data_IF_629756549279
#
_entry.id   IF_629756549279
#
_cell.length_a   1.000
_cell.length_b   1.000
_cell.length_c   1.000
_cell.angle_alpha   90.00
_cell.angle_beta   90.00
_cell.angle_gamma   90.00
#
_symmetry.space_group_name_H-M   'P 1'
#
loop_
_entity.id
_entity.type
_entity.pdbx_description
1 polymer ?
#
# COMPACT_ATOMS: atom_id res chain seq x y z
N UNK A 1 6.74 -23.81 12.17
CA UNK A 1 7.85 -24.58 11.85
C UNK A 1 8.61 -23.65 10.90
N UNK A 2 9.93 -23.39 10.76
CA UNK A 2 10.72 -22.37 10.07
C UNK A 2 10.92 -23.69 9.02
N UNK A 3 10.00 -23.08 7.37
CA UNK A 3 10.68 -23.83 6.06
C UNK A 3 12.36 -24.36 6.01
N UNK A 4 12.80 -25.13 5.31
CA UNK A 4 14.09 -25.40 5.28
C UNK A 4 14.96 -24.36 4.28
N UNK A 5 14.11 -23.83 3.22
CA UNK A 5 14.31 -23.20 2.22
C UNK A 5 14.38 -21.52 3.19
N UNK A 6 13.92 -21.40 4.20
CA UNK A 6 14.07 -19.85 4.24
C UNK A 6 15.50 -19.67 4.85
N UNK A 7 15.46 -18.31 4.05
CA UNK A 7 16.62 -16.98 3.91
C UNK A 7 17.40 -17.63 2.55
N UNK A 8 16.90 -18.72 2.07
CA UNK A 8 18.21 -18.82 0.33
C UNK A 8 17.08 -17.51 -0.25
N UNK A 9 18.34 -17.76 -1.71
CA UNK A 9 17.69 -16.99 -2.39
C UNK A 9 16.41 -17.59 -3.35
N UNK A 10 15.40 -16.83 -3.89
CA UNK A 10 13.86 -17.42 -4.53
C UNK A 10 14.86 -17.94 -6.09
N UNK A 11 14.02 -19.54 -6.13
CA UNK A 11 14.50 -19.58 -7.69
C UNK A 11 13.43 -19.94 -8.50
N UNK A 12 13.80 -20.23 -9.78
CA UNK A 12 12.97 -19.97 -11.05
C UNK A 12 11.39 -20.85 -10.26
N UNK A 13 11.48 -21.99 -9.72
CA UNK A 13 10.27 -22.70 -8.97
C UNK A 13 9.67 -22.09 -8.46
N UNK A 14 10.41 -21.11 -7.18
CA UNK A 14 9.77 -20.27 -6.49
C UNK A 14 8.52 -18.78 -7.06
N UNK A 15 8.66 -18.74 -8.22
CA UNK A 15 8.06 -17.66 -9.21
C UNK A 15 6.86 -18.01 -9.48
N UNK A 16 6.11 -16.81 -9.26
CA UNK A 16 4.59 -17.54 -9.83
C UNK A 16 4.74 -16.94 -11.63
N UNK A 17 3.70 -17.19 -12.19
CA UNK A 17 3.38 -17.36 -13.89
C UNK A 17 2.24 -16.28 -13.31
N UNK A 18 2.60 -14.60 -14.05
CA UNK A 18 2.17 -13.44 -13.93
C UNK A 18 0.45 -13.58 -14.62
N UNK A 19 0.99 -14.33 -16.18
CA UNK A 19 -0.57 -14.51 -16.59
C UNK A 19 -1.46 -15.10 -16.14
N UNK A 20 -1.14 -16.31 -15.54
CA UNK A 20 -1.80 -17.38 -14.75
C UNK A 20 -2.98 -16.86 -14.24
N UNK A 21 -1.96 -15.65 -12.90
CA UNK A 21 -2.32 -15.13 -11.89
C UNK A 21 -3.84 -14.38 -12.69
N UNK A 22 -3.30 -12.98 -13.52
CA UNK A 22 -3.98 -12.36 -13.71
C UNK A 22 -5.18 -12.99 -14.88
N UNK A 23 -4.80 -14.07 -15.42
CA UNK A 23 -5.82 -15.15 -16.09
C UNK A 23 -6.83 -15.00 -15.03
N UNK A 24 -6.51 -15.94 -14.46
CA UNK A 24 -7.25 -16.21 -13.32
C UNK A 24 -8.06 -15.69 -12.18
N UNK A 25 -7.77 -14.38 -12.23
CA UNK A 25 -8.34 -12.92 -12.14
C UNK A 25 -9.51 -12.82 -12.17
N UNK A 26 -9.77 -12.54 -14.19
CA UNK A 26 -11.10 -12.27 -14.42
C UNK A 26 -11.65 -13.68 -14.74
N UNK A 27 -11.02 -15.22 -15.17
CA UNK A 27 -11.70 -15.90 -15.75
C UNK A 27 -12.67 -16.65 -14.73
N UNK A 28 -12.03 -16.73 -13.55
CA UNK A 28 -12.82 -17.49 -12.40
C UNK A 28 -13.85 -16.86 -11.95
N UNK A 29 -15.30 -17.41 -11.63
CA UNK A 29 -16.12 -16.79 -10.80
C UNK A 29 -16.54 -17.36 -9.47
N UNK A 30 -16.13 -16.52 -8.66
CA UNK A 30 -16.08 -17.63 -7.30
C UNK A 30 -17.75 -17.96 -6.59
N UNK A 31 -18.01 -19.23 -5.99
CA UNK A 31 -19.31 -19.22 -5.78
C UNK A 31 -19.63 -19.16 -4.09
N UNK A 32 -20.51 -18.53 -3.61
CA UNK A 32 -20.85 -17.52 -2.55
C UNK A 32 -21.54 -18.48 -1.13
N UNK A 33 -21.51 -19.87 -2.01
CA UNK A 33 -22.00 -20.76 -0.98
C UNK A 33 -20.68 -21.35 -0.42
N UNK A 34 -19.92 -21.14 -1.16
CA UNK A 34 -18.54 -21.50 -0.40
C UNK A 34 -17.28 -20.47 0.32
N UNK A 35 -17.36 -20.67 1.71
CA UNK A 35 -17.17 -19.66 2.63
C UNK A 35 -15.92 -19.16 2.25
N UNK A 36 -14.46 -20.07 2.01
CA UNK A 36 -13.43 -19.23 1.13
C UNK A 36 -13.49 -18.72 0.47
N UNK A 37 -14.57 -18.16 -0.30
CA UNK A 37 -14.47 -17.57 -1.80
C UNK A 37 -15.28 -16.37 -1.15
N UNK A 38 -15.86 -16.02 -0.07
CA UNK A 38 -16.60 -15.43 0.17
C UNK A 38 -15.74 -13.74 0.14
N UNK A 39 -16.38 -12.65 0.07
CA UNK A 39 -15.67 -11.71 0.80
C UNK A 39 -15.23 -11.66 2.54
N UNK A 40 -14.21 -11.24 2.43
CA UNK A 40 -13.80 -11.57 4.39
C UNK A 40 -12.99 -10.04 4.51
N UNK A 41 -13.15 -9.29 5.18
CA UNK A 41 -12.34 -7.99 5.58
C UNK A 41 -11.37 -8.70 7.10
N UNK A 42 -10.01 -8.31 6.69
CA UNK A 42 -9.07 -8.76 7.97
C UNK A 42 -8.97 -7.34 8.43
N UNK A 43 -8.16 -7.34 9.12
CA UNK A 43 -7.27 -5.99 10.22
C UNK A 43 -7.51 -5.01 9.15
N UNK A 44 -6.73 -5.77 7.60
CA UNK A 44 -6.59 -3.84 6.97
C UNK A 44 -7.48 -4.33 5.43
N UNK A 45 -8.55 -5.01 4.99
CA UNK A 45 -9.47 -4.52 3.94
C UNK A 45 -9.36 -6.27 3.58
N UNK A 46 -9.71 -6.62 2.59
CA UNK A 46 -10.02 -8.27 1.84
C UNK A 46 -8.52 -8.37 1.30
N UNK A 47 -8.45 -9.61 1.44
CA UNK A 47 -7.06 -10.57 0.65
C UNK A 47 -7.37 -11.68 0.54
N UNK A 48 -6.76 -12.22 -0.89
CA UNK A 48 -6.41 -13.24 -1.56
C UNK A 48 -6.17 -13.57 -2.14
N UNK A 49 -6.22 -14.67 -3.39
CA UNK A 49 -5.24 -15.18 -4.33
C UNK A 49 -6.41 -15.78 -5.45
N UNK A 50 -6.39 -15.06 -6.78
CA UNK A 50 -7.22 -15.59 -8.03
C UNK A 50 -6.84 -16.90 -8.16
N UNK A 51 -6.03 -18.02 -7.80
CA UNK A 51 -5.53 -18.81 -7.96
C UNK A 51 -6.18 -19.94 -6.76
N UNK A 52 -7.34 -19.22 -5.73
CA UNK A 52 -7.75 -19.89 -4.76
C UNK A 52 -9.03 -19.46 -4.66
N UNK A 53 -9.40 -18.33 -5.66
CA UNK A 53 -10.89 -18.27 -6.25
C UNK A 53 -11.41 -17.19 -4.48
N UNK A 54 -10.25 -16.77 -4.12
CA UNK A 54 -10.46 -16.05 -3.00
C UNK A 54 -9.95 -14.19 -3.44
N UNK A 55 -9.64 -13.85 -4.62
CA UNK A 55 -9.65 -12.61 -5.27
C UNK A 55 -9.82 -12.44 -6.18
N UNK A 56 -10.85 -12.42 -6.76
CA UNK A 56 -11.05 -12.34 -8.57
C UNK A 56 -11.69 -10.88 -8.81
N UNK A 57 -11.99 -10.64 -10.25
CA UNK A 57 -12.68 -9.42 -10.49
C UNK A 57 -14.44 -9.67 -10.11
N UNK A 58 -15.29 -10.31 -9.76
CA UNK A 58 -15.80 -10.95 -9.16
C UNK A 58 -16.02 -9.97 -7.79
N UNK A 59 -15.13 -10.45 -7.42
CA UNK A 59 -14.94 -9.69 -5.62
C UNK A 59 -14.62 -8.34 -5.54
N UNK A 60 -13.64 -7.82 -6.35
CA UNK A 60 -13.81 -6.17 -6.89
C UNK A 60 -14.68 -5.31 -7.11
N UNK A 61 -15.71 -5.99 -8.23
CA UNK A 61 -16.85 -5.46 -8.47
C UNK A 61 -17.68 -5.37 -7.48
N UNK A 62 -18.24 -6.34 -6.62
CA UNK A 62 -18.90 -6.27 -5.22
C UNK A 62 -18.48 -5.32 -4.16
N UNK A 63 -17.43 -5.62 -3.89
CA UNK A 63 -16.73 -5.13 -2.65
C UNK A 63 -16.84 -3.19 -3.24
N UNK A 64 -16.94 -3.56 -4.49
CA UNK A 64 -16.49 -1.71 -4.63
C UNK A 64 -18.25 -1.26 -5.24
N UNK A 65 -18.70 -2.11 -5.42
CA UNK A 65 -20.28 -1.39 -5.06
C UNK A 65 -20.52 -1.36 -3.90
N UNK A 66 -20.23 -2.02 -3.37
CA UNK A 66 -20.68 -2.23 -1.88
C UNK A 66 -20.46 -0.48 -1.18
N UNK A 67 -18.73 -0.47 -1.31
CA UNK A 67 -18.51 0.83 -0.88
C UNK A 67 -19.29 2.34 -1.50
N UNK A 68 -19.57 2.02 -2.35
CA UNK A 68 -20.46 2.81 -3.38
C UNK A 68 -21.54 3.69 -2.72
N UNK A 69 -22.64 2.58 -2.13
CA UNK A 69 -23.44 2.26 -2.01
C UNK A 69 -22.98 2.72 -0.09
N UNK A 70 -22.39 2.56 1.10
CA UNK A 70 -22.13 2.78 1.86
C UNK A 70 -21.39 4.08 1.82
N UNK A 71 -20.85 4.85 0.98
CA UNK A 71 -20.65 5.96 0.72
C UNK A 71 -21.43 6.96 0.78
N UNK A 72 -22.69 6.68 -0.03
CA UNK A 72 -24.10 7.53 -0.31
C UNK A 72 -25.00 7.12 0.98
N UNK A 73 -24.54 6.08 1.95
CA UNK A 73 -25.24 6.26 3.09
C UNK A 73 -24.69 7.07 4.13
N UNK A 74 -23.47 7.27 4.13
CA UNK A 74 -22.77 7.83 5.22
C UNK A 74 -22.48 9.30 4.94
N UNK A 75 -22.66 9.56 3.61
CA UNK A 75 -22.64 10.99 3.28
C UNK A 75 -21.46 11.51 2.83
N UNK A 76 -20.85 11.00 2.44
CA UNK A 76 -19.24 11.03 1.72
C UNK A 76 -19.66 11.60 0.64
N UNK A 77 -19.26 12.65 0.38
CA UNK A 77 -19.87 13.19 -0.94
C UNK A 77 -18.44 13.92 -1.65
N UNK A 78 -17.57 13.75 -1.09
CA UNK A 78 -16.16 14.43 -1.77
C UNK A 78 -15.10 13.51 -2.72
N UNK A 79 -14.06 13.57 -3.28
CA UNK A 79 -13.33 12.48 -4.10
C UNK A 79 -13.07 11.48 -3.39
N UNK A 80 -12.83 10.52 -4.25
CA UNK A 80 -12.18 9.03 -4.18
C UNK A 80 -11.15 8.81 -4.56
N UNK A 81 -9.68 8.80 -3.60
CA UNK A 81 -8.87 8.75 -3.81
C UNK A 81 -8.57 7.09 -3.80
N UNK A 82 -7.74 6.83 -4.64
CA UNK A 82 -7.43 5.19 -4.98
C UNK A 82 -5.68 5.26 -5.95
N UNK A 83 -5.48 4.65 -4.78
CA UNK A 83 -4.24 3.76 -5.11
C UNK A 83 -3.74 2.76 -4.89
N UNK A 84 -2.49 2.08 -5.58
CA UNK A 84 -2.20 0.49 -5.49
C UNK A 84 -0.90 0.39 -5.62
N UNK A 85 -0.53 -0.79 -5.31
CA UNK A 85 0.79 -1.26 -5.42
C UNK A 85 1.42 -2.09 -6.55
N UNK A 86 2.48 -2.52 -6.19
CA UNK A 86 3.27 -3.63 -7.28
C UNK A 86 2.95 -4.91 -7.82
N UNK A 87 1.84 -5.59 -6.78
CA UNK A 87 1.27 -6.64 -6.85
C UNK A 87 0.58 -7.21 -8.03
N UNK A 88 0.77 -8.22 -9.30
CA UNK A 88 0.45 -8.73 -9.89
C UNK A 88 -1.34 -7.81 -10.60
N UNK A 89 -2.04 -8.41 -8.93
CA UNK A 89 -3.45 -8.39 -8.87
C UNK A 89 -3.29 -6.96 -8.79
N UNK A 90 -3.09 -6.29 -8.45
CA UNK A 90 -3.36 -4.66 -7.74
C UNK A 90 -3.80 -3.86 -9.52
N UNK A 91 -3.16 -3.89 -10.26
CA UNK A 91 -3.31 -3.23 -11.76
C UNK A 91 -4.98 -3.84 -12.30
N UNK A 92 -4.93 -4.95 -12.29
CA UNK A 92 -6.79 -5.53 -12.84
C UNK A 92 -7.36 -5.54 -11.77
N UNK A 93 -7.41 -5.19 -10.57
CA UNK A 93 -8.49 -4.96 -9.31
C UNK A 93 -8.71 -3.53 -9.36
N UNK A 94 -7.52 -2.40 -9.58
CA UNK A 94 -7.74 -0.85 -9.97
C UNK A 94 -8.62 -0.75 -10.65
N UNK A 95 -8.51 -1.03 -12.15
CA UNK A 95 -8.86 -1.08 -13.58
C UNK A 95 -10.43 -1.36 -13.03
N UNK A 96 -10.55 -2.56 -12.41
CA UNK A 96 -12.16 -2.96 -11.98
C UNK A 96 -12.93 -1.94 -11.28
N UNK A 97 -12.18 -2.07 -10.20
CA UNK A 97 -12.79 -0.62 -9.14
C UNK A 97 -13.37 0.58 -9.95
N UNK A 98 -12.40 1.17 -10.53
CA UNK A 98 -12.66 2.62 -11.81
C UNK A 98 -13.51 2.24 -12.50
N UNK A 99 -13.82 1.54 -12.57
CA UNK A 99 -15.23 1.15 -14.23
C UNK A 99 -16.74 1.05 -13.18
N UNK A 100 -16.44 0.99 -11.60
CA UNK A 100 -17.72 0.69 -10.80
C UNK A 100 -17.91 1.87 -10.15
N UNK A 101 -16.81 2.69 -9.81
CA UNK A 101 -17.30 3.89 -9.48
C UNK A 101 -17.05 4.75 -9.61
N UNK A 102 -16.99 5.21 -11.39
CA UNK A 102 -17.64 5.97 -12.55
C UNK A 102 -18.88 5.63 -12.83
N UNK A 103 -19.37 3.63 -12.87
CA UNK A 103 -20.97 3.94 -12.90
C UNK A 103 -21.74 4.06 -12.11
N UNK A 104 -21.01 4.21 -10.42
CA UNK A 104 -22.06 5.06 -9.80
C UNK A 104 -22.09 6.27 -9.30
N UNK A 105 -21.20 7.33 -10.24
CA UNK A 105 -21.27 8.82 -10.50
C UNK A 105 -20.00 9.76 -9.10
N UNK A 106 -19.24 8.36 -8.74
CA UNK A 106 -18.20 8.82 -7.39
C UNK A 106 -17.15 9.29 -8.62
N UNK A 107 -16.75 10.83 -7.82
CA UNK A 107 -15.27 11.20 -8.48
C UNK A 107 -14.57 10.22 -7.76
N UNK A 108 -13.45 10.11 -8.84
CA UNK A 108 -12.02 9.59 -8.49
C UNK A 108 -10.99 10.37 -8.94
N UNK A 109 -10.19 10.29 -7.71
CA UNK A 109 -8.49 10.79 -7.81
C UNK A 109 -7.38 9.40 -7.80
N UNK A 110 -7.01 9.75 -9.40
CA UNK A 110 -5.53 8.76 -9.54
C UNK A 110 -4.59 9.15 -9.82
N UNK A 111 -3.90 8.44 -9.60
CA UNK A 111 -2.18 9.07 -9.89
C UNK A 111 -2.35 9.69 -10.89
N UNK A 112 -1.66 10.99 -11.22
CA UNK A 112 -1.31 11.69 -12.51
C UNK A 112 -0.44 10.83 -13.92
N UNK A 113 0.79 10.05 -13.03
CA UNK A 113 1.64 9.58 -13.65
C UNK A 113 1.45 8.09 -14.21
N UNK A 114 0.11 7.46 -13.66
CA UNK A 114 0.01 6.20 -13.60
C UNK A 114 0.76 5.25 -13.13
N UNK A 115 1.36 5.82 -11.75
CA UNK A 115 2.47 4.91 -11.32
C UNK A 115 1.77 4.67 -10.20
N UNK A 116 2.51 3.98 -8.84
CA UNK A 116 2.14 3.07 -7.56
C UNK A 116 1.82 4.20 -7.10
N UNK A 117 1.10 3.86 -5.81
CA UNK A 117 0.54 4.99 -4.79
C UNK A 117 0.81 4.48 -3.29
N UNK A 118 1.73 4.30 -2.74
CA UNK A 118 1.72 3.70 -1.28
C UNK A 118 0.96 3.99 0.11
N UNK A 119 0.00 3.15 0.65
CA UNK A 119 -0.85 3.48 1.22
C UNK A 119 -0.86 4.64 2.46
N UNK A 120 0.46 5.20 3.03
CA UNK A 120 0.59 6.38 3.37
C UNK A 120 0.18 7.44 2.56
N UNK A 121 0.28 7.66 1.41
CA UNK A 121 -0.16 8.93 0.38
C UNK A 121 -1.40 8.60 0.33
N UNK A 122 -1.72 7.72 0.02
CA UNK A 122 -3.99 8.22 0.08
C UNK A 122 -4.13 8.02 1.08
N UNK A 123 -3.77 8.00 2.18
CA UNK A 123 -4.28 8.39 4.12
C UNK A 123 -3.41 9.66 3.61
N UNK A 124 -2.51 10.19 3.50
CA UNK A 124 -1.92 11.31 3.42
C UNK A 124 -3.11 12.66 2.36
N UNK A 125 -3.24 12.13 1.49
CA UNK A 125 -4.11 12.80 0.69
C UNK A 125 -5.48 13.08 1.28
N UNK A 126 -6.76 12.11 1.80
CA UNK A 126 -7.52 12.19 2.39
C UNK A 126 -7.45 13.47 3.33
N UNK A 127 -6.33 13.10 4.76
CA UNK A 127 -6.53 13.94 5.61
C UNK A 127 -6.31 15.47 5.25
N UNK A 128 -4.79 15.42 4.31
CA UNK A 128 -4.91 16.90 3.82
C UNK A 128 -6.70 17.24 3.01
N UNK A 129 -7.10 17.00 2.16
CA UNK A 129 -7.82 17.47 1.52
C UNK A 129 -9.80 17.59 2.91
N UNK A 130 -9.54 16.71 3.56
CA UNK A 130 -10.45 16.68 5.22
C UNK A 130 -9.65 17.75 5.86
N UNK A 131 -8.78 18.61 5.34
CA UNK A 131 -8.15 19.54 7.03
C UNK A 131 -8.85 20.92 6.40
N UNK A 132 -10.01 21.58 7.70
CA UNK A 132 -9.93 23.28 7.04
C UNK A 132 -8.91 23.70 7.22
N UNK A 133 -9.11 25.23 6.52
CA UNK A 133 -8.39 26.10 6.62
C UNK A 133 -7.95 26.90 7.47
N UNK A 134 -8.55 26.53 8.91
CA UNK A 134 -7.64 26.66 10.23
C UNK A 134 -7.16 25.65 10.42
N UNK A 135 -7.06 24.69 9.72
CA UNK A 135 -5.89 23.46 9.99
C UNK A 135 -6.50 22.39 10.64
N UNK A 136 -7.66 22.45 11.06
CA UNK A 136 -8.46 21.41 12.44
C UNK A 136 -9.07 20.21 10.93
N UNK A 137 -8.75 18.79 11.43
CA UNK A 137 -9.44 18.15 10.91
C UNK A 137 -10.60 18.03 10.61
N UNK A 138 -11.62 17.50 9.85
CA UNK A 138 -12.80 17.54 9.52
C UNK A 138 -13.30 15.74 9.76
N UNK A 139 -14.12 14.76 10.13
CA UNK A 139 -14.45 13.53 10.23
C UNK A 139 -16.00 13.71 9.81
N UNK A 140 -17.08 15.33 9.55
CA UNK A 140 -18.11 14.87 9.43
C UNK A 140 -18.36 16.65 8.06
N UNK A 141 -19.30 16.03 7.79
CA UNK A 141 -19.84 17.60 7.09
C UNK A 141 -19.71 17.09 5.08
N UNK A 142 -20.27 17.98 4.25
CA UNK A 142 -19.91 18.09 2.91
C UNK A 142 -18.71 17.83 2.47
N UNK A 143 -18.18 17.07 1.38
CA UNK A 143 -17.05 17.46 0.51
C UNK A 143 -15.69 16.61 0.90
N UNK A 144 -16.20 15.65 2.35
CA UNK A 144 -14.73 15.13 2.54
C UNK A 144 -14.65 13.75 1.95
N UNK A 145 -12.98 13.91 1.43
CA UNK A 145 -12.91 12.34 1.01
C UNK A 145 -12.65 11.06 1.68
N UNK A 146 -13.04 10.09 1.25
CA UNK A 146 -11.95 8.63 1.14
C UNK A 146 -11.11 8.08 0.29
N UNK A 147 -10.80 6.64 0.54
CA UNK A 147 -10.07 6.13 -0.53
C UNK A 147 -9.95 4.52 -0.29
N UNK A 148 -8.86 4.57 -1.38
CA UNK A 148 -9.01 2.87 -1.61
C UNK A 148 -7.28 2.55 -1.82
N UNK A 149 -6.72 1.45 -1.19
CA UNK A 149 -5.88 1.02 -1.46
C UNK A 149 -5.39 -0.46 -2.17
N UNK A 150 -5.42 -0.64 -3.45
CA UNK A 150 -5.15 -2.22 -3.51
C UNK A 150 -3.86 -2.68 -3.49
N UNK A 151 -4.07 -3.22 -2.53
CA UNK A 151 -2.34 -3.62 -2.14
C UNK A 151 -2.98 -4.89 -0.95
N UNK A 152 -2.05 -6.11 -1.10
CA UNK A 152 -2.03 -6.98 -0.10
C UNK A 152 -0.96 -6.91 0.89
N UNK A 153 -0.05 -5.51 0.74
CA UNK A 153 0.89 -5.35 1.61
C UNK A 153 2.04 -6.36 1.73
N UNK A 154 2.73 -6.78 2.47
CA UNK A 154 4.37 -7.43 2.25
C UNK A 154 3.19 -9.67 2.20
N UNK A 155 2.37 -9.29 1.61
CA UNK A 155 1.63 -11.06 1.26
C UNK A 155 2.37 -11.69 -0.23
N UNK A 156 2.51 -12.68 -0.38
CA UNK A 156 2.96 -13.03 -1.42
C UNK A 156 2.85 -12.70 -2.59
N UNK A 157 3.82 -12.98 -3.75
CA UNK A 157 3.03 -12.46 -4.83
C UNK A 157 1.77 -12.78 -6.11
N UNK A 158 1.66 -14.00 -5.40
CA UNK A 158 0.22 -14.67 -5.64
C UNK A 158 -0.88 -14.19 -5.04
N UNK A 159 -0.84 -12.91 -4.22
CA UNK A 159 -2.13 -12.04 -3.51
C UNK A 159 -2.47 -11.47 -4.07
N UNK A 160 -3.74 -10.85 -4.47
CA UNK A 160 -3.95 -9.27 -4.19
C UNK A 160 -5.00 -8.65 -3.06
N UNK A 161 -5.00 -7.68 -2.67
CA UNK A 161 -5.85 -6.91 -1.32
C UNK A 161 -6.29 -5.94 -1.68
N UNK A 162 -7.45 -5.55 -1.07
CA UNK A 162 -8.29 -4.24 -1.52
C UNK A 162 -8.43 -3.69 -0.25
N UNK A 163 -8.13 -2.58 0.29
CA UNK A 163 -8.38 -1.98 1.49
C UNK A 163 -9.07 -0.63 1.36
N UNK A 164 -10.16 -0.19 2.18
CA UNK A 164 -10.97 1.01 2.11
C UNK A 164 -10.57 1.86 3.53
N UNK A 165 -10.29 3.39 3.30
CA UNK A 165 -9.63 4.26 4.34
C UNK A 165 -10.73 5.15 3.99
N UNK A 166 -11.85 5.31 5.10
CA UNK A 166 -12.75 6.34 5.52
C UNK A 166 -12.46 7.76 5.70
N UNK A 167 -13.00 8.87 5.92
CA UNK A 167 -13.10 10.13 5.90
C UNK A 167 -11.78 10.43 6.97
N UNK A 168 -11.34 9.39 7.96
CA UNK A 168 -10.61 9.50 9.07
C UNK A 168 -9.12 9.35 8.31
N UNK A 169 -8.88 8.91 7.18
CA UNK A 169 -7.24 8.47 6.22
C UNK A 169 -6.83 6.99 6.43
N UNK A 170 -7.14 6.73 8.06
CA UNK A 170 -6.89 5.18 8.34
C UNK A 170 -7.61 4.36 8.23
N UNK A 171 -7.26 3.07 8.03
CA UNK A 171 -8.20 1.73 8.07
C UNK A 171 -9.83 1.55 8.60
N UNK A 172 -10.22 1.42 7.87
CA UNK A 172 -12.09 1.51 8.16
C UNK A 172 -12.04 0.47 9.53
N UNK A 173 -13.18 1.12 10.44
CA UNK A 173 -13.47 0.40 11.88
C UNK A 173 -14.34 -1.33 11.35
N UNK A 174 -14.39 -1.65 12.44
CA UNK A 174 -15.22 -3.29 12.02
C UNK A 174 -16.53 -2.94 11.47
N UNK A 175 -16.88 -2.09 12.23
CA UNK A 175 -18.30 -1.61 11.92
C UNK A 175 -18.35 -1.41 10.25
N UNK A 176 -17.99 -0.81 10.13
CA UNK A 176 -17.60 -0.43 8.47
C UNK A 176 -17.29 -1.73 7.83
N UNK A 177 -15.90 -1.91 8.00
CA UNK A 177 -15.91 -3.20 6.96
C UNK A 177 -16.49 -4.48 7.45
N UNK A 178 -17.49 -5.05 8.44
CA UNK A 178 -18.02 -5.98 7.83
C UNK A 178 -19.63 -5.19 7.23
N UNK A 179 -20.23 -4.38 7.48
CA UNK A 179 -21.34 -3.81 6.29
C UNK A 179 -20.85 -3.46 5.23
N UNK A 180 -19.98 -3.32 4.61
CA UNK A 180 -19.19 -3.60 3.05
C UNK A 180 -19.17 -5.06 2.95
N UNK A 181 -18.29 -5.54 3.73
CA UNK A 181 -18.04 -7.25 3.46
C UNK A 181 -19.87 -7.84 3.10
N UNK A 182 -21.04 -7.63 4.32
CA UNK A 182 -21.76 -8.29 3.96
C UNK A 182 -22.44 -7.73 2.83
N UNK A 183 -22.73 -6.75 2.30
CA UNK A 183 -23.28 -6.10 1.39
C UNK A 183 -22.74 -6.64 0.13
N UNK A 184 -21.21 -6.68 0.42
CA UNK A 184 -20.43 -7.58 -0.95
C UNK A 184 -20.99 -8.55 -1.31
N UNK A 185 -21.09 -9.62 -0.33
CA UNK A 185 -21.44 -10.85 0.03
C UNK A 185 -22.47 -11.22 -1.08
N UNK A 186 -23.39 -10.41 -0.39
CA UNK A 186 -24.86 -10.08 -0.82
C UNK A 186 -24.89 -9.98 -2.74
N UNK A 187 -24.16 -9.34 -3.01
CA UNK A 187 -23.85 -8.99 -4.48
C UNK A 187 -22.74 -9.56 -5.08
N UNK A 188 -22.23 -10.73 -4.58
CA UNK A 188 -21.44 -11.46 -5.18
C UNK A 188 -21.66 -12.47 -6.28
N UNK A 189 -23.16 -13.32 -5.48
CA UNK A 189 -24.08 -13.89 -6.57
C UNK A 189 -24.55 -13.28 -7.67
N UNK A 190 -24.78 -12.26 -8.19
CA UNK A 190 -25.40 -11.43 -8.91
C UNK A 190 -24.56 -9.99 -9.28
N UNK A 191 -22.66 -9.97 -9.22
CA UNK A 191 -21.94 -9.44 -9.23
C UNK A 191 -22.44 -8.72 -11.24
N UNK A 192 -22.79 -9.34 -12.17
CA UNK A 192 -22.69 -9.32 -13.18
C UNK A 192 -23.66 -8.08 -13.75
N UNK A 193 -25.05 -8.15 -12.90
CA UNK A 193 -25.60 -6.97 -13.09
C UNK A 193 -25.76 -5.48 -12.28
N UNK A 194 -24.04 -5.61 -11.58
CA UNK A 194 -23.33 -4.13 -11.23
C UNK A 194 -23.29 -3.59 -12.38
N UNK A 195 -23.61 -2.37 -12.46
CA UNK A 195 -23.22 -1.42 -13.45
C UNK A 195 -21.74 -0.84 -12.94
N UNK A 196 -21.32 -1.09 -14.70
CA UNK A 196 -19.87 -0.55 -15.09
C UNK A 196 -20.06 0.47 -16.16
N UNK A 197 -18.85 1.31 -16.56
CA UNK A 197 -18.18 1.99 -17.30
C UNK A 197 -17.27 1.33 -18.04
N UNK A 198 -16.73 0.48 -19.43
CA UNK A 198 -15.76 -0.02 -19.54
C UNK A 198 -14.10 1.08 -19.07
N UNK A 199 -12.92 0.40 -18.76
CA UNK A 199 -12.34 1.66 -18.39
C UNK A 199 -11.54 2.33 -19.06
N UNK A 200 -11.34 1.78 -20.53
CA UNK A 200 -10.93 3.12 -21.10
C UNK A 200 -11.90 4.35 -21.88
N UNK A 201 -13.43 3.73 -21.06
CA UNK A 201 -14.18 5.52 -21.21
C UNK A 201 -14.15 6.18 -19.71
N UNK A 202 -14.21 5.49 -18.45
CA UNK A 202 -13.89 5.59 -17.43
C UNK A 202 -13.11 6.59 -16.94
N UNK A 203 -11.76 6.06 -17.63
CA UNK A 203 -10.63 7.08 -17.09
C UNK A 203 -10.72 8.48 -18.08
N UNK A 204 -11.80 8.25 -19.02
CA UNK A 204 -12.02 9.50 -19.75
C UNK A 204 -12.94 11.23 -19.15
N UNK A 205 -13.55 10.20 -18.21
CA UNK A 205 -14.91 10.66 -17.71
C UNK A 205 -14.59 12.08 -16.92
N UNK A 206 -15.54 13.55 -16.84
CA UNK A 206 -14.99 14.43 -15.94
C UNK A 206 -14.70 13.64 -14.60
N UNK A 207 -15.15 12.76 -14.14
CA UNK A 207 -15.11 12.02 -12.92
C UNK A 207 -14.28 11.59 -12.61
N UNK A 208 -12.95 11.09 -13.28
CA UNK A 208 -11.76 10.87 -12.89
C UNK A 208 -10.81 12.20 -13.28
N UNK A 209 -10.45 12.34 -12.17
CA UNK A 209 -9.32 13.42 -11.91
C UNK A 209 -8.14 13.38 -11.85
N UNK A 210 -6.91 13.27 -12.29
CA UNK A 210 -5.44 13.20 -12.06
C UNK A 210 -4.89 14.29 -11.06
N UNK A 211 -4.16 13.08 -10.62
CA UNK A 211 -3.61 13.89 -8.95
C UNK A 211 -2.44 13.45 -8.68
N UNK A 212 -1.38 14.54 -8.57
CA UNK A 212 0.05 14.10 -8.13
C UNK A 212 0.03 13.75 -6.86
N UNK A 213 0.02 12.58 -6.81
CA UNK A 213 0.21 12.10 -5.06
C UNK A 213 1.56 11.86 -4.72
N UNK A 214 2.51 11.79 -5.49
CA UNK A 214 4.25 11.72 -5.59
C UNK A 214 4.45 13.23 -4.87
N UNK A 215 3.96 14.36 -5.53
CA UNK A 215 4.76 15.88 -5.31
C UNK A 215 3.82 16.28 -4.27
N UNK A 216 2.34 15.67 -3.74
CA UNK A 216 1.49 16.25 -2.93
C UNK A 216 2.36 15.92 -1.54
N UNK A 217 2.30 14.82 -1.24
CA UNK A 217 3.00 13.36 -0.38
C UNK A 217 4.46 14.66 -0.05
N UNK A 218 5.38 14.57 -1.13
CA UNK A 218 6.91 14.32 -0.95
C UNK A 218 6.69 16.23 0.03
N UNK A 219 5.94 17.19 -0.39
CA UNK A 219 6.06 18.24 -0.35
C UNK A 219 5.36 18.46 1.34
N UNK A 220 4.72 17.25 1.65
CA UNK A 220 3.82 17.71 3.05
C UNK A 220 5.14 16.89 4.23
N UNK A 221 5.89 16.71 3.39
CA UNK A 221 6.99 15.50 4.42
C UNK A 221 7.82 16.93 5.46
N UNK A 222 8.23 17.78 5.00
CA UNK A 222 8.98 19.11 6.03
C UNK A 222 7.82 19.04 7.39
N UNK A 223 6.83 19.00 7.36
CA UNK A 223 6.08 19.45 8.29
C UNK A 223 6.08 18.28 9.61
N UNK A 224 6.83 17.16 9.08
CA UNK A 224 6.49 16.28 10.18
C UNK A 224 8.45 15.53 10.16
N UNK A 225 9.21 15.67 9.71
CA UNK A 225 10.29 15.40 8.97
C UNK A 225 11.40 16.68 9.02
N UNK A 226 12.62 16.52 9.99
CA UNK A 226 13.24 17.93 10.53
C UNK A 226 14.71 17.19 9.00
N UNK A 227 14.60 17.44 7.84
CA UNK A 227 15.75 17.32 6.75
C UNK A 227 17.18 18.24 7.16
N UNK A 228 16.94 19.25 7.59
CA UNK A 228 18.52 19.75 7.84
C UNK A 228 18.72 19.04 9.18
N UNK A 229 18.80 18.26 9.79
CA UNK A 229 19.23 17.53 11.39
C UNK A 229 19.96 16.22 9.88
N UNK A 230 19.20 15.65 9.14
CA UNK A 230 19.67 14.85 8.13
C UNK A 230 20.73 14.97 7.49
N UNK A 231 20.28 16.40 6.76
CA UNK A 231 21.91 17.15 5.98
C UNK A 231 23.42 17.05 6.50
N UNK A 232 22.62 17.73 7.91
CA UNK A 232 23.64 18.25 8.62
C UNK A 232 24.56 17.23 9.31
N UNK A 233 24.15 15.80 9.72
CA UNK A 233 24.19 14.65 10.71
C UNK A 233 25.89 13.94 9.27
N UNK A 234 25.86 14.16 8.17
CA UNK A 234 26.97 13.40 7.55
C UNK A 234 26.11 11.61 7.03
N UNK A 235 25.26 11.53 7.77
CA UNK A 235 24.98 10.54 7.76
C UNK A 235 24.62 9.38 5.91
N UNK A 236 25.08 8.25 5.61
CA UNK A 236 24.70 7.92 4.50
C UNK A 236 23.87 7.03 4.96
N UNK A 237 22.98 7.27 4.03
CA UNK A 237 21.73 6.41 3.94
C UNK A 237 21.41 5.63 2.62
N UNK A 238 20.96 4.08 2.71
CA UNK A 238 20.45 3.64 1.96
C UNK A 238 18.62 3.16 2.14
N UNK A 239 18.16 2.47 0.81
CA UNK A 239 16.99 2.67 1.12
C UNK A 239 16.17 1.42 -0.02
N UNK A 240 15.65 -0.04 0.74
CA UNK A 240 15.21 -0.64 0.13
C UNK A 240 13.73 -0.55 -0.14
N UNK A 241 13.12 -0.34 -1.47
CA UNK A 241 11.62 -0.27 -1.67
C UNK A 241 11.07 -1.64 -1.48
N UNK A 242 12.01 -2.77 -1.51
CA UNK A 242 11.72 -4.15 -1.90
C UNK A 242 10.58 -4.35 -2.87
N UNK A 243 11.08 -3.81 -4.31
CA UNK A 243 10.09 -3.90 -5.67
C UNK A 243 8.96 -3.05 -4.95
N UNK A 244 8.32 -2.31 -3.72
CA UNK A 244 7.54 -1.81 -3.60
C UNK A 244 7.23 -0.46 -4.36
N UNK A 245 5.68 0.28 -3.96
CA UNK A 245 5.44 1.74 -4.46
C UNK A 245 6.27 2.72 -4.15
N UNK A 246 6.94 2.88 -3.13
CA UNK A 246 7.59 3.25 -2.79
C UNK A 246 8.69 4.31 -3.51
N UNK A 247 9.49 3.15 -4.79
CA UNK A 247 10.39 3.12 -5.57
C UNK A 247 10.68 4.50 -6.09
N UNK A 248 9.68 5.21 -6.57
CA UNK A 248 9.58 6.13 -7.29
C UNK A 248 9.63 8.03 -6.35
N UNK A 249 9.51 7.66 -5.02
CA UNK A 249 8.98 8.72 -4.25
C UNK A 249 11.20 9.70 -3.80
N UNK A 250 11.31 8.45 -3.76
CA UNK A 250 12.81 8.56 -3.02
C UNK A 250 13.52 9.34 -3.80
N UNK A 251 13.93 9.49 -5.10
CA UNK A 251 14.27 10.27 -6.27
C UNK A 251 13.89 11.69 -5.77
N UNK A 252 12.52 12.15 -5.73
CA UNK A 252 11.83 13.32 -5.75
C UNK A 252 12.08 13.78 -4.74
N UNK A 253 12.16 13.04 -3.16
CA UNK A 253 12.70 13.05 -2.37
C UNK A 253 14.05 13.86 -1.91
N UNK A 254 14.99 13.44 -2.59
CA UNK A 254 16.47 13.58 -2.81
C UNK A 254 16.53 14.95 -3.26
N UNK A 255 15.58 15.36 -4.64
CA UNK A 255 16.06 16.60 -5.31
C UNK A 255 14.80 17.69 -4.41
N UNK A 256 14.29 17.65 -3.78
CA UNK A 256 13.18 18.53 -2.76
C UNK A 256 13.75 19.07 -1.64
N UNK A 257 14.38 18.00 -1.12
CA UNK A 257 15.20 18.40 0.28
C UNK A 257 16.64 18.05 0.43
N UNK A 258 16.99 18.17 -1.41
CA UNK A 258 18.86 18.05 -0.90
C UNK A 258 19.66 17.04 -0.49
N UNK A 259 18.92 15.59 -0.16
CA UNK A 259 19.17 14.39 0.12
C UNK A 259 20.06 13.69 -0.82
N UNK A 260 20.75 12.83 -0.66
CA UNK A 260 21.85 11.65 -0.73
C UNK A 260 21.38 10.05 -0.14
N UNK A 261 20.03 9.97 -0.43
CA UNK A 261 19.65 8.55 -0.12
C UNK A 261 19.44 7.47 -1.57
N UNK A 262 20.19 6.67 -1.30
CA UNK A 262 20.77 5.74 -2.03
C UNK A 262 19.33 4.54 -2.79
N UNK A 263 19.37 4.37 -3.31
CA UNK A 263 17.80 3.41 -3.30
C UNK A 263 18.76 1.81 -4.13
N UNK A 264 18.86 1.09 -3.08
CA UNK A 264 20.01 0.22 -2.99
C UNK A 264 19.24 -1.40 -4.39
N UNK A 265 18.10 -1.18 -4.23
CA UNK A 265 17.43 -2.00 -5.11
C UNK A 265 16.05 -1.46 -5.93
N UNK A 266 16.34 -0.56 -7.09
CA UNK A 266 15.22 0.31 -7.69
C UNK A 266 14.18 -0.43 -8.76
N UNK A 267 14.70 -1.72 -9.10
CA UNK A 267 13.37 -3.26 -10.04
C UNK A 267 12.02 -3.39 -9.09
N UNK A 268 11.15 -2.86 -9.51
CA UNK A 268 9.83 -3.68 -9.74
C UNK A 268 9.86 -4.82 -10.81
N UNK A 269 9.56 -5.99 -10.04
CA UNK A 269 9.08 -7.58 -10.53
C UNK A 269 8.22 -7.85 -9.71
N UNK A 270 6.96 -8.23 -10.87
CA UNK A 270 6.03 -8.91 -9.71
C UNK A 270 6.10 -9.92 -9.48
N UNK A 271 7.52 -10.86 -9.91
CA UNK A 271 7.31 -12.20 -9.00
C UNK A 271 8.42 -12.45 -7.95
N UNK A 272 8.91 -11.08 -7.90
CA UNK A 272 9.72 -10.64 -6.77
C UNK A 272 11.23 -11.74 -6.84
N UNK A 273 11.98 -11.64 -7.64
CA UNK A 273 12.95 -12.70 -8.36
C UNK A 273 14.22 -12.85 -7.30
N UNK A 274 14.23 -11.46 -6.93
CA UNK A 274 15.24 -10.84 -6.11
C UNK A 274 15.67 -11.16 -4.73
N UNK A 275 14.39 -11.72 -4.18
CA UNK A 275 14.13 -11.76 -2.65
C UNK A 275 14.31 -13.02 -2.19
N UNK A 276 14.92 -13.71 -0.96
CA UNK A 276 14.87 -14.46 -0.26
C UNK A 276 13.26 -14.98 0.41
N UNK A 277 13.84 -16.10 0.42
CA UNK A 277 12.14 -17.00 0.77
C UNK A 277 11.97 -16.82 2.27
N UNK A 278 10.94 -16.10 3.14
CA UNK A 278 10.44 -16.23 4.35
C UNK A 278 10.58 -17.29 5.19
N UNK A 279 10.22 -16.95 6.13
CA UNK A 279 10.03 -18.54 7.28
C UNK A 279 9.12 -19.56 6.86
N UNK A 280 8.21 -19.28 6.27
CA UNK A 280 6.71 -19.88 5.96
C UNK A 280 7.25 -20.71 4.54
N UNK A 281 7.89 -20.50 3.57
CA UNK A 281 8.65 -21.06 2.60
C UNK A 281 7.96 -20.10 0.97
N UNK A 282 8.00 -19.38 1.43
CA UNK A 282 7.45 -18.04 0.06
C UNK A 282 8.02 -17.05 0.45
N UNK A 283 7.90 -16.17 -0.95
CA UNK A 283 8.26 -15.00 -1.07
C UNK A 283 7.40 -14.21 -0.36
N UNK A 284 7.56 -13.62 0.59
CA UNK A 284 7.42 -12.34 1.17
C UNK A 284 8.62 -11.04 1.59
N UNK A 285 7.64 -10.06 1.22
CA UNK A 285 8.12 -8.53 1.07
C UNK A 285 8.13 -8.04 2.88
N UNK A 286 8.31 -8.84 3.51
CA UNK A 286 8.20 -8.10 5.31
C UNK A 286 9.69 -8.11 5.34
N UNK A 287 9.87 -6.16 5.80
CA UNK A 287 10.90 -5.87 6.59
C UNK A 287 11.39 -5.94 7.67
N UNK A 288 10.96 -6.80 8.36
CA UNK A 288 10.16 -7.22 10.03
C UNK A 288 11.15 -8.60 9.91
N UNK A 289 11.13 -9.60 8.92
CA UNK A 289 11.40 -10.82 8.16
C UNK A 289 12.99 -10.90 8.23
N UNK A 290 13.65 -11.54 9.50
CA UNK A 290 15.45 -11.63 9.15
C UNK A 290 15.52 -12.38 8.16
N UNK A 291 14.24 -13.44 7.53
CA UNK A 291 14.66 -14.24 6.27
C UNK A 291 14.61 -13.72 5.12
N UNK A 292 13.41 -12.43 4.89
CA UNK A 292 13.27 -12.02 3.92
C UNK A 292 14.14 -10.51 3.24
N UNK A 293 14.72 -10.18 4.16
CA UNK A 293 15.71 -9.01 4.70
C UNK A 293 16.99 -9.89 4.59
N UNK A 294 17.26 -11.08 4.52
CA UNK A 294 18.90 -12.07 4.19
C UNK A 294 19.21 -11.29 3.10
N UNK A 295 19.03 -11.44 1.93
CA UNK A 295 19.47 -11.36 1.07
C UNK A 295 20.31 -9.57 0.78
N UNK A 296 19.33 -8.83 1.72
CA UNK A 296 19.86 -7.24 1.72
C UNK A 296 20.90 -7.74 2.39
N UNK A 297 20.65 -8.07 3.81
CA UNK A 297 21.64 -8.18 4.97
C UNK A 297 23.09 -8.72 4.48
N UNK A 298 22.99 -9.65 3.76
CA UNK A 298 24.03 -10.74 2.79
C UNK A 298 25.05 -9.68 1.74
N UNK A 299 24.45 -9.12 1.60
CA UNK A 299 24.59 -7.92 0.17
C UNK A 299 25.56 -6.61 0.87
N UNK A 300 24.86 -6.17 1.74
CA UNK A 300 25.71 -5.02 3.13
C UNK A 300 26.83 -5.94 3.34
N UNK A 301 26.88 -7.41 4.04
CA UNK A 301 28.07 -7.39 4.35
C UNK A 301 29.30 -7.95 4.01
N UNK A 302 28.89 -8.27 2.13
CA UNK A 302 29.96 -8.43 1.04
C UNK A 302 30.29 -7.74 0.59
N UNK A 303 30.45 -6.42 1.91
CA UNK A 303 31.65 -5.26 1.17
C UNK A 303 30.74 -3.74 1.06
N UNK A 304 29.11 -3.77 1.09
CA UNK A 304 28.64 -2.51 0.53
C UNK A 304 28.27 -1.90 2.00
N UNK A 305 28.64 -1.88 2.95
CA UNK A 305 28.74 -1.19 4.18
C UNK A 305 29.89 0.10 4.22
N UNK A 306 30.53 0.01 3.15
CA UNK A 306 31.47 0.84 3.08
C UNK A 306 30.89 2.52 2.61
N UNK A 307 29.37 2.38 2.02
CA UNK A 307 28.90 3.20 1.29
C UNK A 307 27.49 3.49 2.51
N UNK A 308 27.55 3.12 3.40
CA UNK A 308 26.20 2.95 4.15
C UNK A 308 26.41 2.66 5.69
N UNK A 309 25.70 4.37 6.14
CA UNK A 309 25.72 3.56 7.81
C UNK A 309 24.25 3.34 8.21
N UNK A 310 23.95 3.27 7.25
CA UNK A 310 22.09 2.61 7.78
C UNK A 310 21.57 2.28 6.47
N UNK A 311 20.73 1.09 6.33
CA UNK A 311 19.94 1.20 5.08
C UNK A 311 18.51 0.85 6.01
N UNK A 312 17.35 1.25 5.38
CA UNK A 312 16.20 0.81 5.16
C UNK A 312 15.60 0.18 4.38
N UNK A 313 14.30 -0.41 5.07
CA UNK A 313 13.11 -1.08 3.70
C UNK A 313 11.92 -1.20 4.15
N UNK A 314 11.22 -0.97 2.97
CA UNK A 314 9.66 -0.40 3.04
C UNK A 314 9.02 -2.09 2.26
N UNK A 315 8.12 -2.11 2.73
CA UNK A 315 7.21 -3.11 2.19
C UNK A 315 6.37 -2.88 1.31
N UNK A 316 5.71 -3.41 -0.06
CA UNK A 316 5.35 -3.20 -1.18
C UNK A 316 4.57 -1.84 -0.90
N UNK A 317 3.44 -2.01 -0.61
CA UNK A 317 2.97 -0.46 0.18
C UNK A 317 2.95 0.21 0.89
N UNK A 318 4.43 0.35 1.55
CA UNK A 318 5.26 1.28 2.14
C UNK A 318 4.24 1.87 3.79
N UNK A 319 3.86 0.76 4.20
CA UNK A 319 3.14 1.03 5.27
C UNK A 319 3.96 0.39 6.47
N UNK A 320 4.82 -0.29 6.35
CA UNK A 320 5.90 -1.08 6.95
C UNK A 320 7.21 -0.71 6.75
N UNK A 321 8.16 -0.73 7.69
CA UNK A 321 9.50 -0.39 7.63
C UNK A 321 10.22 -1.16 8.29
N UNK A 322 11.45 -1.60 7.60
CA UNK A 322 12.55 -2.21 8.83
C UNK A 322 13.90 -1.31 7.92
N UNK A 323 14.77 -1.80 10.03
CA UNK A 323 15.83 -1.10 9.20
C UNK A 323 16.98 -2.09 9.88
N UNK A 324 18.31 -1.62 8.83
CA UNK A 324 19.60 -2.65 9.43
C UNK A 324 20.25 -1.93 9.05
N UNK A 325 21.45 -2.69 10.18
CA UNK A 325 22.49 -1.65 10.63
C UNK A 325 23.59 -2.53 10.83
N UNK A 326 24.85 -2.01 10.42
CA UNK A 326 26.08 -2.98 10.65
C UNK A 326 26.45 -3.40 12.05
N UNK A 327 26.69 -4.86 12.10
CA UNK A 327 27.00 -5.79 12.99
C UNK A 327 25.65 -6.12 13.57
N UNK A 328 24.23 -5.62 13.23
CA UNK A 328 23.14 -5.84 14.16
C UNK A 328 21.91 -6.95 12.88
N UNK A 329 21.97 -6.54 11.59
CA UNK A 329 21.25 -6.63 11.04
C UNK A 329 20.02 -6.00 11.17
N UNK A 330 18.77 -6.69 10.74
CA UNK A 330 17.60 -6.34 11.02
C UNK A 330 17.64 -5.67 12.08
N UNK A 331 17.23 -4.58 12.99
CA UNK A 331 16.91 -4.16 13.87
C UNK A 331 15.55 -4.60 14.55
N UNK A 332 15.24 -4.99 15.81
CA UNK A 332 13.98 -5.32 16.00
C UNK A 332 13.09 -3.99 15.97
N UNK A 333 12.00 -4.19 15.43
CA UNK A 333 11.00 -2.95 15.81
C UNK A 333 10.69 -2.23 17.10
N UNK A 334 10.78 -3.05 17.84
CA UNK A 334 10.42 -2.30 18.89
C UNK A 334 10.86 -1.49 19.74
N UNK A 335 12.29 -1.88 19.05
CA UNK A 335 13.66 -0.79 19.84
C UNK A 335 13.78 0.31 18.90
N UNK A 336 13.27 0.52 17.58
CA UNK A 336 13.01 1.17 16.93
C UNK A 336 12.14 2.06 17.04
N UNK A 337 10.69 1.49 17.29
CA UNK A 337 9.60 2.70 18.08
C UNK A 337 10.26 2.91 19.39
N UNK A 338 10.80 2.38 20.20
CA UNK A 338 11.23 3.25 21.28
C UNK A 338 12.04 4.59 21.25
N UNK A 339 12.88 4.67 20.39
CA UNK A 339 13.60 5.67 19.73
C UNK A 339 12.60 6.51 19.00
N UNK A 340 11.97 6.29 18.17
CA UNK A 340 10.93 6.93 17.85
C UNK A 340 10.09 7.97 18.75
N UNK A 341 9.17 7.06 19.79
CA UNK A 341 8.65 8.30 20.41
C UNK A 341 9.56 9.05 21.52
N UNK A 342 10.72 8.59 22.17
CA UNK A 342 11.23 9.66 22.57
C UNK A 342 11.91 10.55 21.87
N UNK A 343 12.09 10.44 20.37
CA UNK A 343 12.92 11.71 19.61
C UNK A 343 11.33 12.24 19.58
N UNK A 344 10.26 11.83 19.25
CA UNK A 344 9.58 12.70 18.48
C UNK A 344 8.32 13.21 19.93
N UNK A 345 8.39 12.40 21.10
CA UNK A 345 6.90 13.04 22.24
C UNK A 345 8.51 13.25 23.61
N UNK A 346 9.47 12.95 23.53
CA UNK A 346 10.56 13.49 24.77
C UNK A 346 11.04 14.61 24.61
N UNK A 347 10.33 15.56 23.86
CA UNK A 347 10.93 16.69 23.49
C UNK A 347 12.10 17.43 22.95
N UNK A 348 12.77 16.35 21.97
CA UNK A 348 13.81 16.36 21.76
C UNK A 348 13.46 16.92 19.71
N UNK A 349 12.61 16.92 19.31
CA UNK A 349 12.06 16.89 18.11
C UNK A 349 11.53 18.46 18.43
N UNK A 350 12.66 19.93 17.73
CA UNK A 350 11.85 20.99 17.41
C UNK A 350 10.72 21.03 16.91
N UNK A 351 10.03 22.23 17.32
CA UNK A 351 8.85 22.74 16.82
C UNK A 351 7.30 22.35 17.40
N UNK A 352 7.69 20.90 17.71
CA UNK A 352 6.46 20.23 18.19
C UNK A 352 5.66 20.23 19.24
N UNK A 353 4.43 20.40 19.39
CA UNK A 353 3.71 21.04 20.71
C UNK A 353 4.21 19.81 21.95
N UNK A 354 4.00 20.48 23.44
CA UNK A 354 4.27 19.49 24.23
C UNK A 354 2.71 18.97 24.45
N UNK A 355 2.82 17.37 23.92
CA UNK A 355 1.51 16.57 24.36
C UNK A 355 1.21 16.45 23.01
N UNK A 356 2.04 16.11 21.75
CA UNK A 356 1.19 15.55 20.94
C UNK A 356 1.18 14.59 20.66
#
# INVERSE_FOLDING_TARGET
>A
MVAKNAGMPATPADLINVDEVIGKYYDVVPDPNVPEQRVSFGTSGHRGSSLKTSFNEAHIVAITQAIAEYRKKAGVTGPLYIGRDTHALSEPAWKTAIEVLVANGVRVRIDSRDDFTPTPVVSQAILTHNRAADGTQRFTGEGLADGIVVTPSHNPPTDGGFKYDPVTGGPAPADVTNAIADRANELLGDFRNVKRVPFEQAVKSDLVERFDFREHYVADLENVIDFDVIRSSGVRLGIDPLGGASVNYWPLMNEKYNLTIDVVRPQVDPTWSFMTIDHDGKIRMDPSSPYAMKGLVDSLNNGAWDKYDLVGGTDPDADRHGIVCPNWGVMNPNHYIAVCVEYLFGGNRPGWPEGA
#
